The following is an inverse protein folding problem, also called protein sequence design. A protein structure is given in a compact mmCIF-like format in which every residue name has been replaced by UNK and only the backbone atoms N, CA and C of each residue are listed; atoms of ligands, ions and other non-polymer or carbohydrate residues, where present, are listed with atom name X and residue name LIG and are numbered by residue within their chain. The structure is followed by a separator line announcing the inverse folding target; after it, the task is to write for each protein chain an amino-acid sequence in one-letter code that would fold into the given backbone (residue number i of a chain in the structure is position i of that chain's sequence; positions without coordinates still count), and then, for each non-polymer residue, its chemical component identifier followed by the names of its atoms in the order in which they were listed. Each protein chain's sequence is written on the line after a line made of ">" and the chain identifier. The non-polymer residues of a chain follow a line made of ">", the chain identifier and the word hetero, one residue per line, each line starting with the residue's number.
data_IF_344610048468
#
_entry.id   IF_344610048468
#
_cell.length_a   1.000
_cell.length_b   1.000
_cell.length_c   1.000
_cell.angle_alpha   90.00
_cell.angle_beta   90.00
_cell.angle_gamma   90.00
#
_symmetry.space_group_name_H-M   'P 1'
#
loop_
_entity.id
_entity.type
_entity.pdbx_description
1 polymer ?
#
# COMPACT_ATOMS: atom_id res chain seq x y z
N UNK A 1 -8.37 -37.70 -18.36
CA UNK A 1 -7.36 -36.81 -17.48
C UNK A 1 -8.52 -36.65 -16.17
N UNK A 2 -7.62 -36.36 -15.20
CA UNK A 2 -8.47 -36.12 -14.30
C UNK A 2 -7.85 -34.28 -13.87
N UNK A 3 -8.44 -33.80 -14.28
CA UNK A 3 -8.46 -31.94 -14.69
C UNK A 3 -9.19 -31.79 -13.70
N UNK A 4 -8.31 -31.25 -12.71
CA UNK A 4 -9.09 -30.44 -11.57
C UNK A 4 -9.63 -29.18 -11.67
N UNK A 5 -10.74 -28.63 -11.17
CA UNK A 5 -11.85 -27.09 -11.64
C UNK A 5 -10.61 -26.38 -12.06
N UNK A 6 -8.99 -26.13 -11.10
CA UNK A 6 -7.83 -24.93 -11.40
C UNK A 6 -7.65 -25.70 -12.86
N UNK A 7 -7.35 -26.48 -13.61
CA UNK A 7 -6.72 -27.06 -14.44
C UNK A 7 -7.78 -26.73 -15.11
N UNK A 8 -8.69 -26.83 -15.53
CA UNK A 8 -9.68 -26.22 -16.44
C UNK A 8 -9.96 -24.53 -16.32
N UNK A 9 -10.25 -24.04 -15.62
CA UNK A 9 -9.97 -22.17 -15.57
C UNK A 9 -8.29 -22.43 -16.08
N UNK A 10 -7.11 -22.75 -16.16
CA UNK A 10 -5.98 -22.91 -16.43
C UNK A 10 -6.25 -23.09 -18.10
N UNK A 11 -7.36 -23.83 -18.20
CA UNK A 11 -7.20 -23.93 -19.77
C UNK A 11 -8.42 -23.05 -20.78
N UNK A 12 -8.92 -22.45 -19.92
CA UNK A 12 -10.00 -20.84 -20.35
C UNK A 12 -9.41 -20.16 -19.89
N UNK A 13 -8.12 -19.82 -19.38
CA UNK A 13 -7.26 -18.48 -19.70
C UNK A 13 -5.91 -18.80 -20.83
N UNK A 14 -5.67 -19.91 -21.23
CA UNK A 14 -5.31 -20.31 -22.58
C UNK A 14 -5.98 -19.98 -23.49
N UNK A 15 -6.74 -20.70 -23.62
CA UNK A 15 -7.91 -19.56 -25.18
C UNK A 15 -7.95 -18.56 -25.41
N UNK A 16 -8.62 -18.06 -23.75
CA UNK A 16 -8.35 -16.36 -23.96
C UNK A 16 -7.18 -15.50 -24.41
N UNK A 17 -5.93 -15.93 -23.99
CA UNK A 17 -4.41 -15.82 -24.83
C UNK A 17 -4.51 -15.90 -26.16
N UNK A 18 -4.52 -17.40 -26.42
CA UNK A 18 -4.92 -17.78 -28.16
C UNK A 18 -5.77 -16.80 -28.76
N UNK A 19 -6.78 -16.67 -28.32
CA UNK A 19 -7.63 -15.88 -29.09
C UNK A 19 -6.88 -14.13 -29.00
N UNK A 20 -6.62 -13.81 -28.39
CA UNK A 20 -5.61 -12.62 -27.68
C UNK A 20 -4.56 -12.50 -29.06
N UNK A 21 -3.44 -13.91 -28.84
CA UNK A 21 -2.33 -14.04 -29.73
C UNK A 21 -3.29 -13.66 -31.42
N UNK A 22 -4.22 -14.61 -31.78
CA UNK A 22 -4.55 -14.67 -33.16
C UNK A 22 -4.99 -13.17 -33.67
N UNK A 23 -5.65 -12.27 -32.47
CA UNK A 23 -5.89 -11.23 -32.74
C UNK A 23 -4.82 -9.70 -33.22
N UNK A 24 -3.97 -9.96 -32.20
CA UNK A 24 -2.79 -9.49 -32.15
C UNK A 24 -2.06 -9.62 -33.72
N UNK A 25 -2.01 -11.01 -34.14
CA UNK A 25 -1.22 -11.66 -35.84
C UNK A 25 -1.73 -10.70 -36.81
N UNK A 26 -2.88 -10.50 -36.68
CA UNK A 26 -3.86 -9.70 -37.99
C UNK A 26 -4.32 -8.57 -37.60
N UNK A 27 -2.99 -7.80 -36.52
CA UNK A 27 -2.41 -6.04 -36.32
C UNK A 27 -3.53 -5.38 -35.60
N UNK A 28 -4.57 -6.42 -34.87
CA UNK A 28 -5.46 -5.73 -33.98
C UNK A 28 -4.84 -5.38 -32.80
N UNK A 29 -5.23 -4.09 -32.14
CA UNK A 29 -4.36 -3.87 -30.93
C UNK A 29 -5.63 -4.43 -30.41
N UNK A 30 -4.83 -4.88 -28.80
CA UNK A 30 -5.99 -5.53 -27.60
C UNK A 30 -6.52 -4.88 -27.12
N UNK A 31 -7.62 -5.17 -26.93
CA UNK A 31 -8.22 -5.21 -25.27
C UNK A 31 -7.97 -5.53 -23.97
N UNK A 32 -8.35 -4.29 -23.26
CA UNK A 32 -8.50 -4.96 -21.89
C UNK A 32 -8.14 -6.38 -21.21
N UNK A 33 -9.15 -7.11 -21.56
CA UNK A 33 -9.32 -8.73 -21.05
C UNK A 33 -8.14 -9.56 -21.64
N UNK A 34 -7.99 -9.08 -23.39
CA UNK A 34 -6.87 -9.93 -24.12
C UNK A 34 -5.39 -9.64 -23.78
N UNK A 35 -5.10 -8.44 -23.19
CA UNK A 35 -3.79 -7.82 -22.65
C UNK A 35 -3.40 -8.43 -21.77
N UNK A 36 -4.83 -8.62 -20.41
CA UNK A 36 -3.96 -9.92 -19.34
C UNK A 36 -4.18 -11.37 -19.65
N UNK A 37 -5.10 -11.81 -20.81
CA UNK A 37 -5.11 -13.07 -20.50
C UNK A 37 -3.97 -13.53 -21.53
N UNK A 38 -3.43 -12.33 -21.99
CA UNK A 38 -2.23 -12.64 -22.91
C UNK A 38 -0.63 -12.58 -21.97
N UNK A 39 -0.68 -11.89 -21.40
CA UNK A 39 0.71 -11.25 -20.01
C UNK A 39 0.34 -12.62 -19.58
N UNK A 40 -0.66 -13.03 -18.88
CA UNK A 40 -0.71 -14.52 -17.75
C UNK A 40 -0.60 -15.39 -18.19
N UNK A 41 -1.03 -16.00 -19.53
CA UNK A 41 -0.79 -17.03 -20.16
C UNK A 41 1.11 -17.17 -20.72
N UNK A 42 1.60 -16.21 -20.89
CA UNK A 42 3.37 -15.97 -21.49
C UNK A 42 4.15 -16.60 -19.86
N UNK A 43 3.50 -15.66 -18.76
CA UNK A 43 4.24 -16.15 -17.48
C UNK A 43 4.05 -17.62 -17.04
N UNK A 44 2.94 -17.83 -17.18
CA UNK A 44 2.66 -19.48 -16.96
C UNK A 44 3.13 -20.53 -17.80
N UNK A 45 3.04 -20.29 -19.43
CA UNK A 45 4.36 -20.76 -20.25
C UNK A 45 5.77 -21.05 -19.89
N UNK A 46 6.18 -19.76 -19.27
CA UNK A 46 7.64 -19.22 -19.05
C UNK A 46 7.53 -20.41 -17.51
N UNK A 47 7.00 -20.43 -16.74
CA UNK A 47 6.86 -20.99 -15.51
C UNK A 47 7.14 -22.75 -16.10
N UNK A 48 6.01 -23.19 -16.76
CA UNK A 48 6.20 -24.55 -17.38
C UNK A 48 7.33 -24.97 -18.15
N UNK A 49 8.10 -24.13 -18.31
CA UNK A 49 9.65 -24.06 -19.48
C UNK A 49 10.42 -23.75 -18.61
N UNK A 50 10.36 -23.91 -16.71
CA UNK A 50 11.14 -23.87 -15.94
C UNK A 50 12.01 -22.65 -15.61
N UNK A 51 11.26 -21.54 -16.13
CA UNK A 51 11.91 -19.98 -15.70
C UNK A 51 11.66 -20.04 -14.04
N UNK A 52 12.56 -19.04 -13.45
CA UNK A 52 12.56 -18.98 -12.39
C UNK A 52 11.03 -17.57 -11.81
N UNK A 53 10.34 -17.21 -10.34
CA UNK A 53 9.39 -16.79 -10.31
C UNK A 53 9.65 -15.38 -10.93
N UNK A 54 10.69 -14.38 -10.47
CA UNK A 54 11.37 -13.48 -10.97
C UNK A 54 11.66 -13.30 -12.65
N UNK A 55 12.16 -14.40 -13.23
CA UNK A 55 11.74 -14.64 -14.66
C UNK A 55 10.86 -14.28 -15.45
N UNK A 56 10.03 -15.41 -14.98
CA UNK A 56 8.10 -15.09 -15.12
C UNK A 56 8.28 -13.79 -15.68
N UNK A 57 7.67 -13.28 -14.53
CA UNK A 57 7.29 -11.78 -14.14
C UNK A 57 7.74 -10.96 -15.04
N UNK A 58 9.47 -10.89 -15.06
CA UNK A 58 10.23 -10.44 -16.27
C UNK A 58 9.69 -10.54 -17.73
N UNK A 59 9.15 -12.19 -18.10
CA UNK A 59 8.86 -12.39 -19.20
C UNK A 59 7.76 -11.32 -19.49
N UNK A 60 6.70 -11.38 -18.76
CA UNK A 60 5.62 -10.70 -18.38
C UNK A 60 5.25 -9.40 -19.16
N UNK A 61 6.56 -8.43 -18.23
CA UNK A 61 6.31 -7.05 -18.38
C UNK A 61 7.20 -6.31 -19.41
N UNK A 62 7.45 -7.54 -20.30
CA UNK A 62 8.42 -7.35 -21.65
C UNK A 62 7.73 -7.26 -22.92
N UNK A 63 6.27 -8.28 -22.73
CA UNK A 63 5.33 -8.60 -23.90
C UNK A 63 4.65 -7.42 -24.57
N UNK A 64 4.15 -6.73 -23.96
CA UNK A 64 3.48 -5.60 -24.79
C UNK A 64 3.86 -4.18 -24.41
N UNK A 65 3.62 -3.26 -25.37
CA UNK A 65 3.79 -1.75 -25.09
C UNK A 65 2.55 -1.21 -25.34
N UNK A 66 2.50 0.36 -24.98
CA UNK A 66 1.25 1.15 -25.15
C UNK A 66 0.73 0.63 -26.76
N UNK A 67 1.22 0.87 -27.79
CA UNK A 67 1.01 0.45 -28.81
C UNK A 67 -0.01 -0.67 -29.12
N UNK A 68 0.47 -1.87 -28.66
CA UNK A 68 0.02 -3.05 -28.62
C UNK A 68 -1.85 -2.77 -28.42
N UNK A 69 -2.06 -1.99 -27.86
CA UNK A 69 -3.43 -1.66 -27.09
C UNK A 69 -4.50 -0.49 -27.54
N UNK A 70 -5.47 -1.04 -27.44
CA UNK A 70 -7.06 0.12 -27.74
C UNK A 70 -6.00 1.69 -27.05
N UNK A 71 -6.49 2.59 -27.46
CA UNK A 71 -6.28 3.67 -26.47
C UNK A 71 -7.46 3.46 -25.15
N UNK A 72 -6.74 4.23 -23.89
CA UNK A 72 -6.68 3.89 -22.87
C UNK A 72 -7.02 2.85 -21.62
N UNK A 73 -6.58 1.33 -22.27
CA UNK A 73 -6.50 0.21 -22.13
C UNK A 73 -4.91 0.07 -21.25
N UNK A 74 -3.86 1.13 -21.50
CA UNK A 74 -2.80 0.95 -20.80
C UNK A 74 -2.40 0.90 -19.55
N UNK A 75 -3.52 2.52 -18.87
CA UNK A 75 -3.22 2.30 -17.19
C UNK A 75 -4.15 1.87 -16.69
N UNK A 76 -5.57 0.76 -17.36
CA UNK A 76 -6.09 0.14 -16.75
C UNK A 76 -5.56 -1.27 -16.74
N UNK A 77 -4.44 -1.51 -17.13
CA UNK A 77 -4.22 -3.19 -16.33
C UNK A 77 -3.30 -3.29 -15.66
N UNK A 78 -2.85 -1.58 -14.64
CA UNK A 78 -2.44 -2.10 -13.42
C UNK A 78 -1.83 -3.22 -13.21
N UNK A 79 -1.95 -3.70 -11.76
CA UNK A 79 -0.80 -5.17 -11.54
C UNK A 79 -1.64 -6.65 -12.25
N UNK A 80 -0.77 -7.68 -13.25
CA UNK A 80 -1.72 -8.32 -13.10
C UNK A 80 -1.15 -9.66 -12.43
N UNK A 81 -1.80 -10.87 -11.87
CA UNK A 81 -1.54 -11.69 -10.69
C UNK A 81 -2.03 -13.06 -11.36
N UNK A 82 -1.15 -13.96 -11.67
CA UNK A 82 -0.92 -15.60 -12.14
C UNK A 82 -0.59 -16.10 -11.04
N UNK A 83 -0.98 -17.72 -11.28
CA UNK A 83 -0.25 -18.59 -10.13
C UNK A 83 0.35 -19.85 -11.64
N UNK A 84 1.51 -19.43 -11.44
CA UNK A 84 2.23 -20.79 -12.53
C UNK A 84 2.51 -21.86 -11.85
N UNK A 85 3.13 -23.20 -12.70
CA UNK A 85 3.48 -24.55 -11.80
C UNK A 85 4.86 -24.26 -12.01
N UNK A 86 5.43 -24.17 -11.28
CA UNK A 86 7.35 -24.10 -11.15
C UNK A 86 8.02 -25.60 -10.93
N UNK A 87 8.89 -25.92 -10.82
CA UNK A 87 9.89 -26.93 -10.68
C UNK A 87 9.42 -27.69 -9.12
N UNK A 88 9.53 -26.57 -8.09
CA UNK A 88 9.43 -26.67 -6.99
C UNK A 88 7.70 -26.05 -6.52
N UNK A 89 6.80 -26.28 -7.51
CA UNK A 89 5.30 -26.06 -7.56
C UNK A 89 4.56 -24.97 -7.62
N UNK A 90 3.77 -25.06 -6.98
CA UNK A 90 2.85 -23.93 -7.38
C UNK A 90 3.30 -22.44 -7.06
N UNK A 91 3.35 -21.46 -7.45
CA UNK A 91 3.27 -19.84 -6.70
C UNK A 91 3.19 -18.85 -7.60
N UNK A 92 2.56 -17.86 -6.57
CA UNK A 92 2.07 -16.67 -7.26
C UNK A 92 2.92 -15.76 -8.23
N UNK A 93 2.59 -15.37 -9.41
CA UNK A 93 3.33 -14.32 -9.98
C UNK A 93 2.36 -12.93 -10.33
N UNK A 94 3.07 -12.00 -9.63
CA UNK A 94 2.97 -10.27 -9.78
C UNK A 94 3.38 -9.81 -10.67
N UNK A 95 2.84 -9.45 -11.99
CA UNK A 95 3.55 -8.34 -12.53
C UNK A 95 3.25 -6.97 -12.48
N UNK A 96 3.62 -6.06 -11.65
CA UNK A 96 3.33 -4.70 -11.37
C UNK A 96 3.41 -4.10 -12.96
N UNK A 97 2.58 -3.10 -13.57
CA UNK A 97 2.85 -2.20 -14.66
C UNK A 97 3.07 -2.98 -16.08
N UNK A 98 2.78 -3.95 -16.09
CA UNK A 98 3.43 -4.98 -17.21
C UNK A 98 3.48 -3.81 -19.24
N UNK A 99 2.76 -3.29 -18.97
CA UNK A 99 3.04 -2.17 -20.11
C UNK A 99 3.42 -1.11 -20.36
N UNK A 100 4.76 -1.66 -21.49
CA UNK A 100 5.79 -0.71 -21.82
C UNK A 100 5.65 0.74 -22.49
N UNK A 101 6.04 1.65 -22.13
CA UNK A 101 5.67 2.58 -23.00
C UNK A 101 6.20 2.73 -24.68
N UNK A 102 5.04 3.44 -25.35
CA UNK A 102 5.15 2.93 -26.87
C UNK A 102 6.11 3.49 -27.38
N UNK A 103 6.68 2.52 -28.35
CA UNK A 103 8.21 2.57 -28.97
C UNK A 103 8.83 4.10 -29.63
N UNK A 104 7.83 5.19 -29.56
CA UNK A 104 7.48 6.62 -30.36
C UNK A 104 8.57 7.17 -28.88
N UNK A 105 8.29 6.93 -27.40
CA UNK A 105 8.36 7.64 -26.37
C UNK A 105 10.06 8.06 -26.22
N UNK A 106 11.06 7.80 -26.97
CA UNK A 106 12.06 8.21 -26.09
C UNK A 106 12.70 9.40 -26.91
N UNK A 107 13.31 10.06 -26.37
CA UNK A 107 13.33 11.30 -26.76
C UNK A 107 13.55 12.51 -26.47
N UNK A 108 12.76 12.57 -25.42
CA UNK A 108 12.58 14.15 -25.07
C UNK A 108 11.93 13.90 -23.79
N UNK A 109 12.51 14.06 -22.42
CA UNK A 109 12.23 14.58 -21.17
C UNK A 109 12.62 15.91 -21.23
N UNK A 110 11.28 16.84 -22.17
CA UNK A 110 11.30 18.19 -21.84
C UNK A 110 9.85 18.35 -22.17
N UNK A 111 9.34 19.16 -21.09
CA UNK A 111 7.71 19.50 -21.21
C UNK A 111 6.97 19.34 -22.85
N UNK A 112 6.25 18.62 -23.13
CA UNK A 112 5.69 18.38 -24.58
C UNK A 112 4.44 19.10 -24.38
N UNK A 113 4.24 19.98 -24.48
CA UNK A 113 2.93 20.87 -24.95
C UNK A 113 3.02 20.92 -26.62
N UNK A 114 2.58 19.31 -26.94
CA UNK A 114 2.83 19.21 -28.81
C UNK A 114 1.23 18.94 -29.03
N UNK A 115 0.54 20.42 -29.59
CA UNK A 115 -0.66 20.02 -29.92
C UNK A 115 -0.36 19.72 -31.40
N UNK A 116 -1.15 18.31 -32.02
CA UNK A 116 -1.11 17.87 -33.01
C UNK A 116 -1.42 16.52 -32.47
N UNK A 117 -2.81 16.27 -33.14
CA UNK A 117 -3.83 15.66 -33.58
C UNK A 117 -3.82 14.38 -32.01
N UNK A 118 -4.65 14.96 -30.78
CA UNK A 118 -4.70 14.67 -29.53
C UNK A 118 -6.04 13.75 -29.76
N UNK A 119 -5.95 12.74 -30.00
CA UNK A 119 -6.62 11.78 -29.66
C UNK A 119 -7.09 11.92 -28.57
N UNK A 120 -7.68 12.58 -27.73
CA UNK A 120 -8.22 13.06 -26.37
C UNK A 120 -7.72 11.87 -25.62
N UNK A 121 -6.88 11.29 -24.73
CA UNK A 121 -6.24 9.55 -24.32
C UNK A 121 -7.42 9.81 -23.01
N UNK A 122 -8.76 9.59 -23.20
CA UNK A 122 -9.51 9.58 -22.25
C UNK A 122 -9.42 8.32 -21.28
N UNK A 123 -8.49 8.93 -20.02
CA UNK A 123 -8.48 7.76 -19.32
C UNK A 123 -9.34 7.01 -18.50
N UNK A 124 -10.34 6.01 -18.32
CA UNK A 124 -11.67 5.51 -17.99
C UNK A 124 -11.71 5.58 -16.25
N UNK A 125 -12.17 6.15 -15.84
CA UNK A 125 -12.27 6.71 -14.17
C UNK A 125 -11.36 7.41 -13.77
N UNK A 126 -10.57 8.35 -14.79
CA UNK A 126 -9.54 9.62 -13.90
C UNK A 126 -10.55 10.44 -12.83
N UNK A 127 -9.81 10.69 -12.01
CA UNK A 127 -10.20 11.33 -11.06
C UNK A 127 -10.02 13.07 -11.41
N UNK A 128 -10.69 14.06 -11.34
CA UNK A 128 -10.49 15.42 -11.33
C UNK A 128 -10.37 15.48 -10.04
N UNK A 129 -9.42 16.42 -9.65
CA UNK A 129 -9.13 16.91 -8.79
C UNK A 129 -9.06 18.57 -8.58
N UNK A 130 -9.27 19.42 -7.88
CA UNK A 130 -9.18 20.66 -7.75
C UNK A 130 -8.24 20.92 -6.82
N UNK A 131 -6.90 22.07 -7.33
CA UNK A 131 -5.88 22.01 -6.72
C UNK A 131 -5.52 22.66 -5.57
N UNK A 132 -4.98 22.39 -4.40
CA UNK A 132 -5.01 22.60 -3.14
C UNK A 132 -4.68 21.45 -1.96
N UNK A 133 -4.85 21.49 -0.77
CA UNK A 133 -4.46 20.98 0.02
C UNK A 133 -5.62 20.43 1.02
N UNK A 134 -5.71 19.28 1.77
CA UNK A 134 -6.68 19.33 2.72
C UNK A 134 -6.04 19.20 4.04
N UNK A 135 -6.79 20.30 5.01
CA UNK A 135 -6.19 20.59 6.75
C UNK A 135 -6.48 19.74 6.88
N UNK A 136 -6.35 18.29 8.16
CA UNK A 136 -6.35 17.68 8.58
C UNK A 136 -6.42 17.90 10.29
N UNK A 137 -7.39 17.58 11.21
CA UNK A 137 -7.64 17.85 12.69
C UNK A 137 -7.68 18.84 12.47
N UNK A 138 -8.20 20.17 12.00
CA UNK A 138 -8.69 21.53 12.11
C UNK A 138 -9.32 21.57 13.77
N UNK A 139 -8.82 22.95 14.17
CA UNK A 139 -9.42 23.34 15.57
C UNK A 139 -9.24 22.24 17.01
N UNK A 140 -8.27 21.17 16.53
CA UNK A 140 -7.97 20.31 17.82
C UNK A 140 -6.92 20.52 18.54
N UNK A 141 -6.70 20.44 19.95
CA UNK A 141 -5.70 20.29 20.66
C UNK A 141 -4.40 19.65 20.11
N UNK A 142 -3.33 19.65 19.72
CA UNK A 142 -2.09 19.48 19.09
C UNK A 142 -1.12 19.21 20.26
N UNK A 143 0.16 18.38 20.16
CA UNK A 143 1.07 18.21 20.88
C UNK A 143 2.40 17.31 19.88
N UNK A 144 3.70 17.41 20.31
CA UNK A 144 4.71 17.14 19.78
C UNK A 144 5.50 16.89 20.86
N UNK A 145 5.54 14.80 20.46
CA UNK A 145 6.43 14.18 21.27
C UNK A 145 7.99 13.76 21.09
N UNK A 146 8.61 13.77 21.40
CA UNK A 146 9.84 12.91 20.87
C UNK A 146 10.14 11.23 21.70
N UNK A 147 9.57 10.71 20.53
CA UNK A 147 10.02 9.47 21.17
C UNK A 147 10.80 8.38 20.34
N UNK A 148 11.46 7.81 21.44
CA UNK A 148 12.98 6.83 21.56
C UNK A 148 12.26 5.40 21.65
N UNK A 149 12.35 4.59 20.19
CA UNK A 149 12.03 2.82 20.66
C UNK A 149 13.73 2.36 21.10
N UNK A 150 13.40 1.99 22.18
CA UNK A 150 14.31 1.38 22.94
C UNK A 150 14.25 -0.14 22.88
N UNK A 151 12.86 -0.97 22.16
CA UNK A 151 12.93 -2.31 21.72
C UNK A 151 14.27 -2.61 21.16
N UNK A 152 14.05 -4.06 20.29
CA UNK A 152 15.03 -4.79 19.56
C UNK A 152 14.45 -5.19 18.49
N UNK A 153 13.14 -4.66 18.38
CA UNK A 153 12.32 -4.58 17.16
C UNK A 153 11.72 -3.33 16.84
N UNK A 154 11.19 -3.39 15.67
CA UNK A 154 10.43 -2.24 14.90
C UNK A 154 8.81 -2.15 15.85
N UNK A 155 8.64 -0.95 15.56
CA UNK A 155 7.33 -0.46 16.41
C UNK A 155 6.54 0.51 15.52
N UNK A 156 5.70 0.07 15.15
CA UNK A 156 4.38 0.76 14.21
C UNK A 156 3.36 1.23 14.84
N UNK A 157 2.49 2.22 15.31
CA UNK A 157 1.62 2.80 15.28
C UNK A 157 0.97 3.73 14.22
N UNK A 158 -0.16 2.99 14.73
CA UNK A 158 -1.15 3.64 13.36
C UNK A 158 -2.08 5.18 14.03
N UNK A 159 -2.68 5.34 13.03
CA UNK A 159 -3.15 7.03 12.82
C UNK A 159 -3.81 6.98 14.35
N UNK A 160 -4.91 5.90 14.34
CA UNK A 160 -5.81 6.60 15.11
C UNK A 160 -5.80 5.70 16.55
N UNK A 161 -4.53 4.97 16.83
CA UNK A 161 -3.86 4.49 18.31
C UNK A 161 -3.92 5.28 19.85
N UNK A 162 -4.82 5.18 20.86
CA UNK A 162 -4.49 6.15 21.95
C UNK A 162 -3.18 6.31 22.28
N UNK A 163 -1.90 7.31 22.07
CA UNK A 163 -0.30 7.07 21.54
C UNK A 163 -0.10 6.89 23.20
N UNK A 164 -0.70 7.25 23.92
CA UNK A 164 -0.39 7.31 25.44
C UNK A 164 -0.14 5.71 25.90
N UNK A 165 -0.83 4.86 25.49
CA UNK A 165 -0.87 3.42 25.29
C UNK A 165 -0.30 2.27 24.33
N UNK A 166 0.74 3.18 23.63
CA UNK A 166 1.94 3.17 22.70
C UNK A 166 2.81 2.07 23.55
N UNK A 167 3.17 0.90 22.40
CA UNK A 167 4.18 -0.36 23.10
C UNK A 167 5.42 0.66 24.27
N UNK A 168 5.46 -0.32 24.89
CA UNK A 168 6.34 -0.31 25.88
C UNK A 168 7.36 0.31 25.81
N UNK A 169 8.04 -0.26 24.99
CA UNK A 169 9.27 0.14 24.41
C UNK A 169 9.91 1.15 23.69
N UNK A 170 8.32 1.65 23.94
CA UNK A 170 8.59 3.35 22.96
C UNK A 170 8.93 4.43 24.54
N UNK A 171 9.54 5.04 24.45
CA UNK A 171 9.91 6.02 25.57
C UNK A 171 9.71 7.27 24.94
N UNK A 172 8.37 7.86 25.77
CA UNK A 172 8.48 9.55 25.68
C UNK A 172 7.46 9.69 26.79
N UNK A 173 6.86 10.86 26.42
CA UNK A 173 6.40 11.72 27.76
C UNK A 173 5.02 11.25 27.44
N UNK A 174 4.67 10.62 28.38
CA UNK A 174 3.38 9.56 28.70
C UNK A 174 2.02 10.05 28.64
N UNK A 175 2.49 11.43 29.84
CA UNK A 175 1.29 12.34 30.19
C UNK A 175 0.74 13.64 28.65
N UNK A 176 1.79 14.11 28.57
CA UNK A 176 1.61 14.64 26.86
C UNK A 176 0.87 13.54 25.91
N UNK A 177 1.06 12.66 25.95
CA UNK A 177 0.26 11.59 25.20
C UNK A 177 -1.03 11.78 25.23
N UNK A 178 -1.59 11.56 26.83
CA UNK A 178 -2.86 11.43 27.26
C UNK A 178 -4.13 11.96 26.44
N UNK A 179 -5.11 10.97 25.99
CA UNK A 179 -5.78 11.52 24.98
C UNK A 179 -5.45 11.79 23.65
N UNK A 180 -4.87 11.88 22.96
CA UNK A 180 -3.96 12.16 21.55
C UNK A 180 -3.50 10.82 20.89
N UNK A 181 -3.62 11.23 19.69
CA UNK A 181 -3.85 10.26 18.83
C UNK A 181 -2.66 10.77 17.83
N UNK A 182 -2.08 10.46 16.47
CA UNK A 182 -0.84 10.41 15.28
C UNK A 182 -1.89 11.51 14.76
N UNK A 183 -1.24 12.98 14.55
CA UNK A 183 -1.51 13.75 13.42
C UNK A 183 -1.27 13.40 11.94
N UNK A 184 -1.66 12.44 11.44
CA UNK A 184 -1.02 12.09 10.04
C UNK A 184 -2.64 11.37 9.55
N UNK A 185 -2.60 10.69 8.28
CA UNK A 185 -3.72 10.69 7.31
C UNK A 185 -3.97 9.28 7.96
N UNK A 186 -5.99 9.11 7.99
CA UNK A 186 -6.42 8.35 8.49
C UNK A 186 -6.08 6.80 8.11
N UNK A 187 -5.81 5.82 8.60
CA UNK A 187 -5.20 4.71 8.28
C UNK A 187 -3.83 4.20 7.33
N UNK A 188 -2.94 5.60 8.02
CA UNK A 188 -1.43 5.31 8.16
C UNK A 188 -0.73 4.98 9.46
N UNK A 189 0.25 4.97 9.53
CA UNK A 189 0.99 5.01 10.45
C UNK A 189 2.35 5.33 10.47
N UNK A 190 3.22 5.72 11.70
CA UNK A 190 4.55 5.83 12.34
C UNK A 190 5.01 4.88 12.28
N UNK A 191 6.40 4.57 11.80
CA UNK A 191 7.37 3.31 12.10
C UNK A 191 8.42 3.81 12.53
N UNK A 192 8.86 3.07 13.66
CA UNK A 192 10.23 3.40 14.97
C UNK A 192 10.87 2.03 14.66
N UNK A 193 12.12 2.41 14.05
CA UNK A 193 12.88 1.09 14.17
C UNK A 193 13.90 1.17 15.25
N UNK A 194 14.56 -0.04 15.90
CA UNK A 194 15.12 -0.47 16.85
C UNK A 194 16.28 0.54 17.13
N UNK A 195 16.04 1.74 18.34
CA UNK A 195 17.26 2.85 18.65
C UNK A 195 16.53 3.98 17.75
N UNK A 196 15.76 3.84 17.13
CA UNK A 196 15.23 5.64 16.80
C UNK A 196 14.54 6.58 17.44
N UNK A 197 15.27 7.31 17.35
CA UNK A 197 14.80 8.91 17.84
C UNK A 197 13.81 9.93 17.08
N UNK A 198 12.72 10.31 17.20
CA UNK A 198 12.05 10.69 16.32
C UNK A 198 10.29 11.77 17.21
N UNK A 199 10.56 13.03 16.37
CA UNK A 199 8.96 14.08 16.83
C UNK A 199 8.09 13.65 16.24
N UNK A 200 7.01 12.82 16.86
CA UNK A 200 5.58 13.23 16.40
C UNK A 200 4.59 13.99 16.54
N UNK A 201 4.32 14.43 15.43
CA UNK A 201 2.89 15.28 16.08
C UNK A 201 1.52 14.32 16.58
N UNK A 202 0.71 15.02 17.65
CA UNK A 202 -0.29 14.16 18.24
C UNK A 202 -1.48 15.08 18.01
N UNK A 203 -2.36 14.88 17.99
CA UNK A 203 -3.87 15.42 17.77
C UNK A 203 -5.16 15.00 18.86
N UNK A 204 -5.50 15.81 19.57
CA UNK A 204 -6.36 14.96 20.55
C UNK A 204 -7.52 13.85 19.70
N UNK A 205 -7.84 13.12 20.65
CA UNK A 205 -9.12 12.49 20.20
C UNK A 205 -10.24 13.22 20.21
N UNK A 206 -11.15 12.97 19.00
CA UNK A 206 -12.73 13.48 19.22
C UNK A 206 -13.37 12.58 19.41
N UNK A 207 -14.81 12.91 19.07
CA UNK A 207 -16.09 12.42 19.86
C UNK A 207 -16.81 12.28 21.06
N UNK A 208 -16.98 11.32 21.50
CA UNK A 208 -17.42 11.44 23.15
C UNK A 208 -16.20 10.90 24.33
N UNK A 209 -14.87 11.07 23.68
CA UNK A 209 -13.50 11.32 24.43
C UNK A 209 -13.52 9.73 25.35
N UNK A 210 -13.57 8.84 24.70
CA UNK A 210 -13.62 7.49 25.24
C UNK A 210 -12.63 6.43 25.07
N UNK A 211 -12.19 5.70 25.53
CA UNK A 211 -10.82 4.84 24.81
C UNK A 211 -11.36 2.98 26.07
N UNK A 212 -11.35 2.55 25.20
CA UNK A 212 -11.68 1.25 25.78
C UNK A 212 -10.61 0.32 24.95
N UNK A 213 -10.63 -1.08 25.49
CA UNK A 213 -9.34 -1.87 25.05
C UNK A 213 -7.85 -1.91 24.61
N UNK A 214 -6.85 -1.25 24.02
CA UNK A 214 -5.78 -1.20 23.93
C UNK A 214 -4.87 -2.09 24.72
N UNK A 215 -4.43 -1.44 25.23
CA UNK A 215 -2.88 -2.42 26.43
C UNK A 215 -3.95 -2.37 28.08
N UNK A 216 -5.55 -1.91 27.53
CA UNK A 216 -6.53 -2.11 28.80
C UNK A 216 -6.28 -1.23 29.99
N UNK A 217 -5.43 0.01 29.85
CA UNK A 217 -5.00 0.54 30.47
C UNK A 217 -6.20 1.82 31.03
N UNK A 218 -6.40 2.64 29.87
CA UNK A 218 -7.59 4.11 30.55
C UNK A 218 -9.20 3.66 30.80
N UNK A 219 -9.72 2.76 30.10
CA UNK A 219 -10.76 2.07 29.77
C UNK A 219 -12.35 3.07 30.18
N UNK A 220 -11.61 4.33 29.80
CA UNK A 220 -13.04 5.35 30.41
C UNK A 220 -12.91 6.65 29.49
N UNK A 221 -13.43 7.72 30.59
CA UNK A 221 -13.17 8.88 29.45
C UNK A 221 -11.80 9.63 30.17
N UNK A 222 -11.12 10.64 28.48
CA UNK A 222 -10.10 11.26 28.49
C UNK A 222 -10.65 12.55 29.10
N UNK A 223 -11.43 13.12 29.04
CA UNK A 223 -11.58 14.58 29.36
C UNK A 223 -10.72 15.50 30.30
N UNK A 224 -10.08 14.75 31.51
CA UNK A 224 -8.85 15.91 32.48
C UNK A 224 -7.46 15.03 32.07
N UNK A 225 -6.56 15.36 32.50
CA UNK A 225 -5.45 14.76 32.61
C UNK A 225 -5.25 13.98 33.46
N UNK A 226 -4.54 12.77 32.78
CA UNK A 226 -4.03 12.24 33.53
C UNK A 226 -4.25 11.64 35.26
N UNK A 227 -5.09 10.49 35.70
CA UNK A 227 -4.75 10.61 37.16
C UNK A 227 -2.93 9.86 37.69
N UNK A 228 -2.70 10.09 38.77
CA UNK A 228 -1.58 10.04 38.86
C UNK A 228 -1.40 8.42 39.23
N UNK A 229 -2.36 7.85 40.03
CA UNK A 229 -2.89 6.43 39.76
C UNK A 229 -2.62 5.66 38.53
N UNK A 230 -2.70 6.11 37.44
CA UNK A 230 -2.67 5.83 36.00
C UNK A 230 -1.51 5.43 35.34
N UNK A 231 -0.80 6.93 35.60
CA UNK A 231 0.80 6.96 35.05
C UNK A 231 1.71 5.89 36.48
N UNK A 232 1.17 5.98 37.53
CA UNK A 232 1.72 4.34 38.07
C UNK A 232 1.40 3.04 37.78
N UNK A 233 0.53 3.01 37.09
CA UNK A 233 -0.15 1.65 36.82
C UNK A 233 0.50 1.58 35.46
N UNK A 234 1.04 2.27 34.42
CA UNK A 234 1.34 2.09 33.68
C UNK A 234 2.89 1.52 34.15
N UNK A 235 3.38 2.59 34.90
CA UNK A 235 4.93 2.22 34.91
C UNK A 235 4.94 0.75 35.76
N UNK A 236 3.96 0.16 36.30
CA UNK A 236 4.39 -0.85 37.19
C UNK A 236 4.09 -1.65 35.85
N UNK A 237 3.16 -1.58 34.49
CA UNK A 237 2.99 -2.66 33.42
C UNK A 237 4.06 -2.45 32.68
N UNK A 238 5.62 -1.53 33.00
CA UNK A 238 6.53 -1.66 32.11
C UNK A 238 6.46 -0.26 31.02
N UNK A 239 5.52 0.39 31.07
CA UNK A 239 5.87 1.38 30.44
C UNK A 239 6.78 2.36 30.09
N UNK A 240 7.53 2.40 29.35
CA UNK A 240 9.11 3.78 29.38
C UNK A 240 8.29 5.14 29.15
N UNK A 241 8.59 5.91 30.63
CA UNK A 241 7.66 7.54 30.13
C UNK A 241 9.57 8.16 30.83
N UNK A 242 9.50 9.01 29.65
CA UNK A 242 10.27 10.31 30.08
C UNK A 242 9.54 11.66 31.09
N UNK A 243 8.32 11.77 31.38
CA UNK A 243 7.39 12.43 32.24
C UNK A 243 8.08 12.53 33.90
N UNK A 244 8.27 13.37 34.44
CA UNK A 244 9.38 13.50 35.65
C UNK A 244 7.71 12.82 36.47
N UNK A 245 8.69 11.79 37.39
CA UNK A 245 8.41 11.29 38.90
C UNK A 245 7.99 12.38 39.73
N UNK A 246 6.97 12.79 40.11
CA UNK A 246 6.80 13.51 41.48
C UNK A 246 7.62 13.08 42.38
N UNK A 247 8.62 13.89 43.27
CA UNK A 247 9.35 13.26 44.13
C UNK A 247 8.75 13.80 45.61
#
# INVERSE_FOLDING_TARGET
>A
MHLTPKDQDRLLLFLAAELARRRRQKGLRLTYPEARALIADEVVEAARGGAGVAEAAAVGASLLRADDLLPGVAPLIGTVQVEGFFEDGQKLVTIHDPIRPAASAGTDAGTATAKGDEEQAHVPGELLVEDGEIVLGEGRATAVVTVVNTGDRPVQVGSHFHFFEANRALRFNRREAFGMHLDIPSGTAVRFEPGEERDVALVAVGGTREIHGLNDMTNGPITAEPAPALLTALAEHGFLDTGATPA
#
